data_IF_348821867328
#
_entry.id   IF_348821867328
#
_cell.length_a   1.000
_cell.length_b   1.000
_cell.length_c   1.000
_cell.angle_alpha   90.00
_cell.angle_beta   90.00
_cell.angle_gamma   90.00
#
_symmetry.space_group_name_H-M   'P 1'
#
loop_
_entity.id
_entity.type
_entity.pdbx_description
1 polymer ?
#
# COMPACT_ATOMS: atom_id res chain seq x y z
N UNK A 1 -0.13 9.31 6.39
CA UNK A 1 -1.47 9.82 7.11
C UNK A 1 -2.13 10.77 5.84
N UNK A 2 -3.34 10.64 6.32
CA UNK A 2 -4.66 11.52 5.63
C UNK A 2 -3.97 12.18 5.49
N UNK A 3 -3.63 13.43 6.72
CA UNK A 3 -3.38 14.87 6.91
C UNK A 3 -2.83 15.44 6.02
N UNK A 4 -1.65 14.46 5.51
CA UNK A 4 -0.94 15.14 4.46
C UNK A 4 -1.30 15.12 2.98
N UNK A 5 -2.10 14.36 2.80
CA UNK A 5 -2.15 13.86 1.31
C UNK A 5 -2.70 15.26 0.63
N UNK A 6 -3.39 15.54 1.22
CA UNK A 6 -4.51 17.02 0.37
C UNK A 6 -3.46 18.18 0.08
N UNK A 7 -2.50 18.55 0.75
CA UNK A 7 -1.43 19.58 0.66
C UNK A 7 -0.14 19.14 0.02
N UNK A 8 0.07 17.99 0.16
CA UNK A 8 1.21 17.19 -1.02
C UNK A 8 0.64 17.13 -2.65
N UNK A 9 -0.47 17.00 -2.61
CA UNK A 9 -1.13 16.47 -4.08
C UNK A 9 -0.89 18.62 -4.67
N UNK A 10 -0.89 19.61 -3.91
CA UNK A 10 -1.49 20.97 -4.23
C UNK A 10 0.44 21.02 -4.36
N UNK A 11 1.72 21.15 -3.84
CA UNK A 11 2.41 20.90 -3.73
C UNK A 11 3.21 20.43 -5.94
N UNK A 12 2.86 19.13 -5.76
CA UNK A 12 2.67 18.40 -7.09
C UNK A 12 1.73 18.57 -7.84
N UNK A 13 0.64 19.15 -8.19
CA UNK A 13 -0.08 19.86 -9.09
C UNK A 13 0.34 21.68 -9.35
N UNK A 14 1.10 22.26 -8.78
CA UNK A 14 2.15 23.26 -9.01
C UNK A 14 3.37 23.37 -9.18
N UNK A 15 3.67 21.78 -9.76
CA UNK A 15 4.88 21.31 -10.39
C UNK A 15 5.95 21.46 -9.69
N UNK A 16 6.26 21.77 -8.13
CA UNK A 16 7.32 22.05 -7.84
C UNK A 16 7.95 21.18 -6.92
N UNK A 17 6.99 20.03 -6.54
CA UNK A 17 7.21 18.44 -6.05
C UNK A 17 6.97 17.29 -7.77
N UNK A 18 7.61 16.38 -7.21
CA UNK A 18 7.24 15.28 -7.63
C UNK A 18 7.35 14.11 -7.00
N UNK A 19 5.78 13.34 -6.98
CA UNK A 19 5.72 12.39 -5.94
C UNK A 19 5.70 10.98 -6.13
N UNK A 20 6.37 10.09 -5.55
CA UNK A 20 6.36 8.58 -6.08
C UNK A 20 6.31 7.64 -4.36
N UNK A 21 4.83 7.31 -4.90
CA UNK A 21 4.80 6.29 -3.52
C UNK A 21 5.11 5.00 -3.75
N UNK A 22 5.83 4.36 -2.53
CA UNK A 22 6.87 3.26 -2.79
C UNK A 22 6.08 2.38 -1.48
N UNK A 23 5.25 1.33 -1.84
CA UNK A 23 4.65 0.68 -0.90
C UNK A 23 5.74 -0.53 -0.12
N UNK A 24 5.71 -0.38 1.14
CA UNK A 24 6.39 -1.11 2.10
C UNK A 24 5.49 -2.15 2.88
N UNK A 25 5.47 -3.45 2.54
CA UNK A 25 4.87 -4.80 3.58
C UNK A 25 5.58 -4.70 4.95
N UNK A 26 4.50 -4.24 5.89
CA UNK A 26 5.37 -3.84 7.23
C UNK A 26 4.78 -4.92 8.58
N UNK A 27 3.46 -5.57 7.80
CA UNK A 27 2.66 -6.23 8.73
C UNK A 27 2.53 -7.79 7.78
N UNK A 28 3.69 -7.87 6.87
CA UNK A 28 3.71 -9.27 6.42
C UNK A 28 2.27 -9.36 5.67
N UNK A 29 1.88 -10.71 4.93
CA UNK A 29 0.80 -11.50 4.07
C UNK A 29 -0.25 -10.29 3.78
N UNK A 30 -0.88 -9.35 5.23
CA UNK A 30 -2.15 -8.62 4.87
C UNK A 30 -1.73 -7.45 3.83
N UNK A 31 -0.71 -7.09 4.26
CA UNK A 31 0.05 -5.66 3.31
C UNK A 31 0.17 -6.00 2.06
N UNK A 32 0.95 -7.14 1.48
CA UNK A 32 1.12 -7.54 0.63
C UNK A 32 0.14 -7.96 -0.27
N UNK A 33 -1.42 -8.51 0.66
CA UNK A 33 -2.56 -8.65 -0.21
C UNK A 33 -3.12 -6.75 -1.11
N UNK A 34 -3.30 -6.28 0.19
CA UNK A 34 -3.93 -5.33 -0.09
C UNK A 34 -3.28 -3.91 -1.12
N UNK A 35 -1.93 -4.37 -1.04
CA UNK A 35 -0.79 -3.52 -1.69
C UNK A 35 -0.74 -4.10 -3.01
N UNK A 36 -1.20 -5.49 -3.15
CA UNK A 36 -1.35 -5.79 -4.98
C UNK A 36 -2.56 -5.64 -5.32
N UNK A 37 -3.73 -5.98 -4.29
CA UNK A 37 -5.18 -5.16 -4.90
C UNK A 37 -5.09 -3.72 -5.38
N UNK A 38 -4.49 -2.84 -5.19
CA UNK A 38 -4.27 -1.63 -5.15
C UNK A 38 -3.55 -1.06 -7.00
N UNK A 39 -2.78 -2.33 -6.88
CA UNK A 39 -1.71 -2.10 -8.60
C UNK A 39 -2.88 -2.94 -9.43
N UNK A 40 -3.74 -4.31 -8.96
CA UNK A 40 -4.65 -4.64 -9.93
C UNK A 40 -5.10 -4.00 -11.32
N UNK A 41 -5.38 -2.67 -10.97
CA UNK A 41 -5.79 -1.70 -11.85
C UNK A 41 -5.06 -0.88 -13.22
N UNK A 42 -5.16 0.03 -13.28
CA UNK A 42 -4.27 1.00 -14.13
C UNK A 42 -3.66 2.10 -12.55
N UNK A 43 -2.62 1.87 -13.27
CA UNK A 43 -1.25 2.73 -12.22
C UNK A 43 -1.69 4.38 -11.82
N UNK A 44 -2.41 5.33 -12.47
CA UNK A 44 -2.96 6.03 -11.89
C UNK A 44 -3.87 5.93 -10.92
N UNK A 45 -4.82 4.66 -10.64
CA UNK A 45 -5.29 4.10 -9.45
C UNK A 45 -4.77 3.98 -8.20
N UNK A 46 -3.84 3.37 -8.36
CA UNK A 46 -2.43 2.90 -7.22
C UNK A 46 -2.40 4.11 -5.96
N UNK A 47 -2.57 5.54 -6.01
CA UNK A 47 -2.58 6.54 -5.45
C UNK A 47 -3.63 6.14 -4.32
N UNK A 48 -4.88 6.68 -5.20
CA UNK A 48 -6.25 6.78 -4.98
C UNK A 48 -6.89 5.82 -4.08
N UNK A 49 -6.48 4.48 -4.67
CA UNK A 49 -7.06 3.15 -4.37
C UNK A 49 -5.96 2.98 -2.62
N UNK A 50 -4.48 3.55 -2.75
CA UNK A 50 -4.19 3.33 -1.64
C UNK A 50 -4.46 4.32 -0.45
N UNK A 51 -4.96 5.47 -0.83
CA UNK A 51 -5.85 6.30 0.27
C UNK A 51 -7.21 5.82 0.98
N UNK A 52 -7.85 5.01 0.00
CA UNK A 52 -9.02 4.50 -0.21
C UNK A 52 -8.80 3.17 1.09
N UNK A 53 -7.88 2.30 1.21
CA UNK A 53 -6.84 1.06 1.99
C UNK A 53 -6.77 2.64 3.54
N UNK A 54 -6.53 2.86 3.58
CA UNK A 54 -6.33 3.38 5.13
C UNK A 54 -7.04 4.36 5.19
N UNK A 55 -7.80 4.92 4.46
CA UNK A 55 -9.06 5.49 5.16
C UNK A 55 -10.33 4.53 5.89
N UNK A 56 -10.04 2.96 4.79
CA UNK A 56 -11.09 2.09 5.48
C UNK A 56 -9.95 0.97 6.71
N UNK A 57 -9.27 1.42 7.07
CA UNK A 57 -8.13 0.38 7.81
C UNK A 57 -9.30 -0.36 8.81
N UNK A 58 -9.74 0.42 9.89
CA UNK A 58 -10.57 -0.78 10.77
C UNK A 58 -11.95 -1.56 9.94
N UNK A 59 -12.27 -0.85 9.35
CA UNK A 59 -13.30 -2.00 8.29
C UNK A 59 -12.78 -3.26 7.67
N UNK A 60 -11.44 -2.53 7.29
CA UNK A 60 -10.49 -4.04 6.61
C UNK A 60 -10.28 -4.83 7.85
N UNK A 61 -9.66 -4.24 9.39
CA UNK A 61 -9.40 -4.78 9.88
C UNK A 61 -10.38 -6.28 10.78
N UNK A 62 -11.28 -5.56 10.40
CA UNK A 62 -12.59 -6.40 11.09
C UNK A 62 -12.67 -7.48 10.94
N UNK A 63 -12.58 -8.01 9.67
CA UNK A 63 -13.16 -9.61 9.05
C UNK A 63 -11.83 -10.53 9.68
N UNK A 64 -10.55 -9.86 9.60
CA UNK A 64 -9.85 -10.77 10.26
C UNK A 64 -9.62 -10.72 11.80
N UNK A 65 -9.39 -9.56 12.58
CA UNK A 65 -9.80 -10.01 13.82
C UNK A 65 -11.24 -10.42 14.57
N UNK A 66 -12.21 -10.89 13.36
CA UNK A 66 -13.10 -11.68 14.14
C UNK A 66 -13.40 -13.08 13.38
N UNK A 67 -12.07 -13.57 12.49
CA UNK A 67 -12.00 -14.76 12.08
C UNK A 67 -10.26 -14.64 11.35
N UNK A 68 -9.35 -14.55 12.40
CA UNK A 68 -7.96 -14.78 12.43
C UNK A 68 -7.94 -16.40 11.90
N UNK A 69 -8.29 -17.42 12.38
CA UNK A 69 -8.05 -18.56 12.01
C UNK A 69 -8.76 -19.05 10.46
N UNK A 70 -9.59 -18.36 9.64
CA UNK A 70 -9.71 -18.20 8.63
C UNK A 70 -8.81 -17.63 7.82
N UNK A 71 -8.22 -16.40 8.02
CA UNK A 71 -7.07 -15.97 7.82
C UNK A 71 -5.57 -16.57 7.76
N UNK A 72 -5.53 -17.55 9.14
CA UNK A 72 -4.39 -18.20 8.70
C UNK A 72 -4.14 -19.61 7.69
N UNK A 73 -5.30 -19.85 7.73
CA UNK A 73 -5.52 -21.47 6.98
C UNK A 73 -5.42 -21.31 5.55
N UNK A 74 -5.82 -19.41 4.96
CA UNK A 74 -5.81 -19.21 3.98
C UNK A 74 -4.29 -19.42 3.57
N UNK A 75 -3.54 -18.55 4.78
CA UNK A 75 -2.14 -18.31 4.39
C UNK A 75 -1.51 -19.86 4.08
N UNK A 76 -2.04 -20.90 4.63
CA UNK A 76 -0.98 -22.20 4.29
C UNK A 76 -1.44 -22.85 3.45
N UNK A 77 -2.31 -22.19 2.08
CA UNK A 77 -2.86 -22.74 1.28
C UNK A 77 -1.81 -22.60 -0.08
N UNK A 78 -0.67 -23.07 -1.49
CA UNK A 78 -0.26 -23.13 -1.98
C UNK A 78 -0.44 -21.18 -2.56
N UNK A 79 0.87 -20.42 -3.04
CA UNK A 79 1.13 -19.63 -3.44
C UNK A 79 0.23 -18.30 -3.99
N UNK A 80 -0.18 -19.39 -5.31
CA UNK A 80 -1.26 -18.85 -6.28
C UNK A 80 -2.83 -19.06 -5.70
N UNK A 81 -2.95 -19.29 -4.63
CA UNK A 81 -3.96 -19.72 -4.18
C UNK A 81 -4.60 -18.84 -2.87
N UNK A 82 -3.04 -18.91 -1.76
CA UNK A 82 -3.71 -18.18 -0.80
C UNK A 82 -3.93 -16.98 -0.57
N UNK A 83 -3.69 -16.11 -1.46
CA UNK A 83 -4.59 -14.51 -1.15
C UNK A 83 -5.42 -14.10 -1.89
N UNK A 84 -5.64 -15.30 -2.79
CA UNK A 84 -7.30 -15.18 -3.48
C UNK A 84 -8.28 -15.97 -2.39
N UNK A 85 -7.83 -16.98 -1.46
CA UNK A 85 -8.73 -17.21 -0.54
C UNK A 85 -9.33 -16.14 0.46
N UNK A 86 -8.13 -15.57 0.81
CA UNK A 86 -7.90 -14.79 1.77
C UNK A 86 -8.37 -13.35 1.42
N UNK A 87 -9.06 -12.95 0.44
CA UNK A 87 -9.32 -11.52 0.09
C UNK A 87 -10.94 -11.95 -0.42
N UNK A 88 -11.48 -13.43 -0.95
CA UNK A 88 -12.82 -13.50 -0.64
C UNK A 88 -13.72 -13.60 0.77
N UNK A 89 -12.52 -14.44 1.49
CA UNK A 89 -12.67 -14.43 3.26
C UNK A 89 -13.10 -13.43 3.68
N UNK A 90 -12.40 -12.51 3.86
CA UNK A 90 -12.20 -11.78 4.37
C UNK A 90 -12.82 -10.25 3.46
N UNK A 91 -13.57 -10.44 2.63
CA UNK A 91 -14.40 -9.48 1.83
C UNK A 91 -13.74 -8.07 0.86
N UNK A 92 -12.45 -8.80 0.46
CA UNK A 92 -11.76 -7.86 0.19
C UNK A 92 -11.70 -7.74 -1.24
N UNK A 93 -12.14 -8.64 -2.18
CA UNK A 93 -13.09 -8.63 -3.49
C UNK A 93 -13.83 -7.71 -3.47
N UNK A 94 -14.70 -7.66 -2.82
CA UNK A 94 -16.01 -6.75 -2.74
C UNK A 94 -15.54 -5.52 -2.89
N UNK A 95 -14.43 -4.98 -1.43
CA UNK A 95 -14.27 -3.63 -1.13
C UNK A 95 -13.43 -3.35 -2.12
N UNK A 96 -12.96 -3.89 -3.76
CA UNK A 96 -11.76 -3.56 -4.36
C UNK A 96 -13.19 -2.85 -5.82
N UNK A 97 -13.85 -4.01 -5.55
CA UNK A 97 -15.07 -4.06 -6.89
C UNK A 97 -15.56 -3.05 -6.85
N UNK A 98 -16.34 -2.50 -5.71
CA UNK A 98 -16.95 -1.05 -5.42
C UNK A 98 -15.97 -0.03 -5.79
N UNK A 99 -14.19 -0.57 -5.96
CA UNK A 99 -13.29 1.10 -6.10
C UNK A 99 -13.05 0.73 -7.52
N UNK A 100 -13.43 0.16 -8.30
CA UNK A 100 -13.21 -0.40 -10.02
C UNK A 100 -12.35 -1.43 -10.29
N UNK A 101 -11.95 -1.76 -9.23
CA UNK A 101 -11.19 -3.29 -9.59
C UNK A 101 -12.30 -4.45 -9.33
N UNK A 102 -12.44 -4.94 -10.70
CA UNK A 102 -13.56 -6.58 -10.77
C UNK A 102 -13.10 -7.61 -9.62
N UNK A 103 -14.01 -8.43 -9.64
CA UNK A 103 -14.16 -9.63 -8.36
C UNK A 103 -12.92 -10.63 -9.29
N UNK A 104 -13.28 -10.53 -10.41
CA UNK A 104 -12.27 -11.53 -11.48
C UNK A 104 -10.71 -11.14 -11.48
N UNK A 105 -10.46 -9.53 -12.06
CA UNK A 105 -9.56 -9.26 -11.71
C UNK A 105 -8.56 -9.06 -11.10
N UNK A 106 -9.26 -9.31 -9.49
CA UNK A 106 -8.99 -9.02 -8.16
C UNK A 106 -8.19 -10.39 -8.49
N UNK A 107 -8.60 -11.60 -8.87
CA UNK A 107 -8.23 -13.03 -8.52
C UNK A 107 -7.36 -13.29 -9.35
N UNK A 108 -7.42 -12.76 -10.66
CA UNK A 108 -6.19 -12.87 -11.60
C UNK A 108 -5.10 -12.24 -10.90
N UNK A 109 -4.80 -11.39 -10.51
CA UNK A 109 -4.13 -10.21 -9.90
C UNK A 109 -3.48 -10.87 -8.79
N UNK A 110 -4.05 -11.37 -7.89
CA UNK A 110 -3.43 -11.90 -6.51
C UNK A 110 -3.44 -13.29 -6.63
N UNK A 111 -3.69 -14.30 -7.91
CA UNK A 111 -3.66 -15.71 -8.28
C UNK A 111 -1.70 -15.56 -9.39
N UNK A 112 -1.21 -14.42 -9.59
CA UNK A 112 0.13 -14.25 -10.25
C UNK A 112 1.44 -14.26 -9.11
N UNK A 113 2.03 -14.99 -8.63
CA UNK A 113 2.85 -15.48 -7.90
C UNK A 113 3.99 -14.89 -7.89
N UNK A 114 4.56 -14.25 -9.32
CA UNK A 114 6.16 -13.76 -9.73
C UNK A 114 5.84 -12.29 -9.27
N UNK A 115 4.79 -11.68 -9.73
CA UNK A 115 4.41 -10.20 -8.87
C UNK A 115 4.68 -10.10 -7.20
N UNK A 116 3.81 -11.34 -6.17
CA UNK A 116 3.95 -11.00 -5.34
C UNK A 116 5.06 -11.40 -4.53
N UNK A 117 6.09 -12.70 -5.53
CA UNK A 117 7.53 -12.70 -4.98
C UNK A 117 8.37 -11.09 -4.85
N UNK A 118 8.02 -10.59 -6.31
CA UNK A 118 9.04 -9.05 -6.68
C UNK A 118 8.65 -8.25 -5.39
N UNK A 119 7.18 -8.11 -5.18
CA UNK A 119 6.85 -7.25 -4.48
C UNK A 119 7.58 -7.53 -2.66
N UNK A 120 7.24 -9.05 -2.30
CA UNK A 120 8.19 -9.33 -0.95
C UNK A 120 9.47 -8.89 -1.17
N UNK A 121 9.89 -8.62 -2.40
CA UNK A 121 11.71 -9.04 -2.29
C UNK A 121 11.85 -7.90 -2.44
N UNK A 122 11.18 -6.81 -2.84
CA UNK A 122 11.34 -5.15 -3.21
C UNK A 122 10.99 -4.71 -1.60
N UNK A 123 10.35 -5.62 -1.08
CA UNK A 123 9.83 -4.95 0.35
C UNK A 123 11.30 -5.18 1.43
N UNK A 124 12.08 -6.34 1.22
CA UNK A 124 13.39 -7.34 1.83
C UNK A 124 14.55 -6.24 1.08
N UNK A 125 14.68 -5.97 0.21
CA UNK A 125 15.72 -5.00 -0.48
C UNK A 125 15.84 -3.93 0.26
N UNK A 126 14.63 -3.21 0.51
CA UNK A 126 14.73 -1.38 0.69
C UNK A 126 14.53 -2.06 2.27
N UNK A 127 14.08 -2.62 3.17
CA UNK A 127 14.58 -2.40 4.06
C UNK A 127 16.03 -2.69 4.51
N UNK A 128 16.89 -4.07 3.82
CA UNK A 128 18.13 -4.06 4.21
C UNK A 128 19.09 -2.63 3.43
N UNK A 129 18.95 -2.41 2.38
CA UNK A 129 19.61 -1.48 1.41
C UNK A 129 19.39 0.16 1.91
N UNK A 130 18.42 0.47 2.71
CA UNK A 130 17.74 1.96 2.81
C UNK A 130 17.51 1.80 4.27
N UNK A 131 17.60 0.88 4.92
CA UNK A 131 17.14 0.96 6.19
C UNK A 131 16.12 1.40 6.73
N UNK A 132 14.88 0.92 5.82
CA UNK A 132 13.41 1.00 6.22
C UNK A 132 12.90 0.43 7.01
N UNK A 133 12.70 1.05 8.18
CA UNK A 133 12.23 -0.22 9.28
C UNK A 133 10.90 0.28 9.73
N UNK A 134 9.89 0.88 9.41
CA UNK A 134 8.47 1.24 8.95
C UNK A 134 7.97 2.32 8.33
N UNK A 135 6.66 2.87 8.17
CA UNK A 135 5.92 3.30 7.54
C UNK A 135 5.34 4.33 8.42
N UNK A 136 4.94 6.27 7.89
CA UNK A 136 5.60 6.57 6.36
C UNK A 136 7.19 6.82 7.06
N UNK A 137 8.19 6.54 6.15
CA UNK A 137 9.47 7.01 5.72
C UNK A 137 9.76 7.97 4.34
N UNK A 138 10.06 9.07 4.39
CA UNK A 138 10.18 9.82 3.28
C UNK A 138 11.65 10.12 2.79
N UNK A 139 11.72 10.08 1.45
CA UNK A 139 12.97 10.40 1.09
C UNK A 139 12.88 11.54 0.24
N UNK A 140 13.91 12.61 0.49
CA UNK A 140 13.95 13.95 -0.37
C UNK A 140 15.44 13.97 -1.37
N UNK A 141 14.99 13.83 -2.90
CA UNK A 141 15.97 14.06 -3.91
C UNK A 141 17.00 12.73 -3.06
N UNK A 142 16.78 11.68 -2.85
CA UNK A 142 17.44 10.33 -2.85
C UNK A 142 18.06 10.34 -1.77
N UNK A 143 17.64 11.53 -0.42
CA UNK A 143 18.01 11.19 0.53
C UNK A 143 17.18 11.18 1.84
N UNK A 144 17.06 10.11 2.70
CA UNK A 144 16.13 10.05 3.88
C UNK A 144 16.03 11.30 4.65
N UNK A 145 14.76 11.36 5.15
CA UNK A 145 14.57 12.95 6.08
C UNK A 145 14.03 12.54 7.21
N UNK A 146 13.96 13.25 7.80
CA UNK A 146 13.76 12.56 9.51
C UNK A 146 12.49 13.54 9.70
N UNK A 147 11.21 12.66 9.16
CA UNK A 147 10.06 13.43 9.36
C UNK A 147 9.14 12.05 9.16
N UNK A 148 8.07 12.04 9.66
CA UNK A 148 6.99 10.94 9.91
C UNK A 148 5.80 11.06 9.57
N UNK A 149 5.59 12.88 9.52
CA UNK A 149 3.72 13.40 9.66
C UNK A 149 4.20 14.38 8.99
N UNK A 150 3.14 15.02 7.64
CA UNK A 150 3.29 15.89 7.58
C UNK A 150 3.66 17.14 8.02
N UNK A 151 3.15 17.75 9.14
CA UNK A 151 3.75 18.54 9.86
C UNK A 151 5.22 18.93 10.04
N UNK A 152 6.03 17.58 10.05
CA UNK A 152 7.12 17.52 10.01
C UNK A 152 7.93 17.88 8.61
N UNK A 153 7.31 17.06 7.81
CA UNK A 153 7.34 17.08 5.83
C UNK A 153 7.45 18.16 5.40
N UNK A 154 6.12 18.56 5.78
CA UNK A 154 6.15 20.32 4.78
C UNK A 154 7.50 21.25 4.92
N UNK A 155 7.90 21.62 6.12
CA UNK A 155 8.97 22.41 6.11
C UNK A 155 10.07 22.15 5.66
N UNK A 156 10.39 20.80 5.32
CA UNK A 156 11.42 20.26 4.74
C UNK A 156 10.85 21.08 3.60
N UNK A 157 10.49 20.14 2.87
CA UNK A 157 9.78 20.58 1.17
C UNK A 157 9.92 22.22 0.96
N UNK A 158 9.07 22.90 1.41
CA UNK A 158 9.84 24.47 1.39
C UNK A 158 11.28 25.14 1.73
N UNK A 159 12.00 24.56 2.29
CA UNK A 159 13.25 24.54 2.53
C UNK A 159 14.20 24.47 1.19
N UNK A 160 13.08 23.06 0.69
CA UNK A 160 13.95 22.76 -0.37
C UNK A 160 13.21 23.24 -1.70
N UNK A 161 12.93 24.28 -1.79
CA UNK A 161 12.55 25.00 -2.57
C UNK A 161 10.84 25.14 -3.23
N UNK A 162 10.05 24.17 -2.51
CA UNK A 162 8.52 23.89 -3.04
C UNK A 162 8.27 24.76 -2.16
N UNK A 163 7.03 25.97 -2.72
CA UNK A 163 6.39 27.09 -2.15
C UNK A 163 5.17 27.39 -3.59
#
# INVERSE_FOLDING_TARGET
>A
SMEGGEPLLEYVDSGVVSFELRQFAVHGPLDLLLQRMTQCGPVEAVIPLSDQVWANYETIMQPIQANQAAFEAAMQRPMEERFVVAAEQMGYLDFFAARGISEDQGRQCLADVGALEDMANYTQRYSSEFDITGTPTFELNGNKVDANTWGALEPILQRAGAR
#
